data_IF_047099445683
#
_entry.id   IF_047099445683
#
_cell.length_a   1.000
_cell.length_b   1.000
_cell.length_c   1.000
_cell.angle_alpha   90.00
_cell.angle_beta   90.00
_cell.angle_gamma   90.00
#
_symmetry.space_group_name_H-M   'P 1'
#
loop_
_entity.id
_entity.type
_entity.pdbx_description
1 polymer ?
#
# COMPACT_ATOMS: atom_id res chain seq x y z
N UNK A 1 -16.78 14.03 -14.15
CA UNK A 1 -15.38 13.79 -13.52
C UNK A 1 -14.39 12.91 -14.00
N UNK A 2 -13.78 12.65 -14.57
CA UNK A 2 -12.87 11.40 -15.56
C UNK A 2 -12.10 11.16 -14.10
N UNK A 3 -12.44 9.88 -13.26
CA UNK A 3 -11.34 9.54 -11.91
C UNK A 3 -9.99 8.87 -13.12
N UNK A 4 -9.03 9.77 -13.27
CA UNK A 4 -7.75 9.75 -13.09
C UNK A 4 -7.39 7.73 -13.42
N UNK A 5 -7.13 7.17 -14.17
CA UNK A 5 -6.50 5.57 -13.83
C UNK A 5 -5.54 5.51 -13.35
N UNK A 6 -4.87 6.60 -13.02
CA UNK A 6 -3.44 6.38 -12.73
C UNK A 6 -3.21 7.08 -11.57
N UNK A 7 -2.31 6.79 -11.03
CA UNK A 7 -1.78 8.16 -9.71
C UNK A 7 -0.15 7.68 -9.93
N UNK A 8 0.50 8.71 -9.00
CA UNK A 8 1.58 8.53 -8.90
C UNK A 8 2.01 8.50 -7.56
N UNK A 9 2.78 7.38 -7.16
CA UNK A 9 3.55 6.83 -6.08
C UNK A 9 3.05 7.56 -4.69
N UNK A 10 3.40 8.46 -4.62
CA UNK A 10 3.58 9.62 -3.65
C UNK A 10 1.89 10.05 -3.23
N UNK A 11 1.46 10.08 -4.36
CA UNK A 11 0.14 10.70 -3.86
C UNK A 11 -1.01 9.75 -3.53
N UNK A 12 -0.04 8.32 -3.87
CA UNK A 12 -1.26 7.37 -3.41
C UNK A 12 -1.02 7.11 -2.06
N UNK A 13 0.10 7.12 -1.90
CA UNK A 13 0.49 6.68 -0.26
C UNK A 13 -0.33 7.81 0.62
N UNK A 14 0.43 9.17 0.51
CA UNK A 14 -0.33 10.45 1.26
C UNK A 14 -2.31 10.62 0.90
N UNK A 15 -3.08 9.71 -0.25
CA UNK A 15 -4.25 9.58 -0.11
C UNK A 15 -4.61 8.38 1.44
N UNK A 16 -3.71 7.70 0.99
CA UNK A 16 -4.09 6.03 1.60
C UNK A 16 -3.90 6.37 3.27
N UNK A 17 -3.21 7.61 3.80
CA UNK A 17 -3.08 8.04 4.86
C UNK A 17 -3.96 8.82 5.16
N UNK A 18 -4.49 9.56 3.94
CA UNK A 18 -5.72 10.65 4.48
C UNK A 18 -6.92 10.05 4.39
N UNK A 19 -7.33 8.99 4.14
CA UNK A 19 -8.60 8.49 4.53
C UNK A 19 -8.35 7.54 5.54
N UNK A 20 -7.21 7.19 5.79
CA UNK A 20 -7.10 6.07 7.30
C UNK A 20 -7.60 7.43 8.16
N UNK A 21 -6.91 7.79 8.27
CA UNK A 21 -7.42 9.52 9.57
C UNK A 21 -8.59 9.80 9.20
N UNK A 22 -9.38 9.77 8.61
CA UNK A 22 -11.07 9.82 8.24
C UNK A 22 -11.97 8.85 8.49
N UNK A 23 -11.12 7.61 9.40
CA UNK A 23 -11.90 6.49 9.47
C UNK A 23 -12.15 5.20 7.90
N UNK A 24 -11.75 5.58 7.45
CA UNK A 24 -11.63 5.22 5.78
C UNK A 24 -11.01 3.85 5.84
N UNK A 25 -11.18 3.45 4.67
CA UNK A 25 -10.07 2.00 3.84
C UNK A 25 -9.62 2.08 2.66
N UNK A 26 -8.82 1.67 2.54
CA UNK A 26 -8.11 1.49 1.34
C UNK A 26 -8.21 -0.46 0.53
N UNK A 27 -8.01 -0.19 -0.62
CA UNK A 27 -7.78 -1.53 -1.25
C UNK A 27 -6.06 -1.13 -1.88
N UNK A 28 -5.35 -2.36 -2.12
CA UNK A 28 -4.35 -2.43 -2.03
C UNK A 28 -3.58 -3.47 -3.22
N UNK A 29 -2.85 -3.31 -3.84
CA UNK A 29 -2.17 -4.01 -4.67
C UNK A 29 -0.82 -4.29 -4.88
N UNK A 30 -0.05 -5.38 -4.91
CA UNK A 30 1.67 -5.12 -4.68
C UNK A 30 1.97 -7.19 -4.83
N UNK A 31 3.21 -6.65 -5.24
CA UNK A 31 3.89 -8.19 -5.30
C UNK A 31 4.64 -8.13 -4.13
N UNK A 32 4.80 -9.57 -3.63
CA UNK A 32 5.25 -9.78 -2.71
C UNK A 32 6.95 -10.39 -2.43
N UNK A 33 7.59 -9.10 -1.94
CA UNK A 33 9.08 -9.00 -1.83
C UNK A 33 9.62 -10.74 -0.65
N UNK A 34 10.44 -11.24 -0.91
CA UNK A 34 11.38 -12.34 -0.32
C UNK A 34 12.59 -12.17 0.29
N UNK A 35 13.10 -11.45 1.20
CA UNK A 35 14.17 -10.85 1.50
C UNK A 35 15.47 -12.08 1.47
N UNK A 36 14.73 -13.22 2.29
CA UNK A 36 15.56 -14.39 1.73
C UNK A 36 16.19 -15.18 0.63
N UNK A 37 15.09 -14.97 -0.14
CA UNK A 37 15.48 -15.36 -1.63
C UNK A 37 15.95 -14.25 -2.57
N UNK A 38 15.98 -12.92 -2.23
CA UNK A 38 16.42 -11.80 -2.66
C UNK A 38 15.26 -11.16 -3.92
N UNK A 39 14.26 -11.91 -4.02
CA UNK A 39 13.36 -12.03 -5.14
C UNK A 39 11.77 -11.28 -4.99
N UNK A 40 11.39 -11.01 -5.45
CA UNK A 40 9.90 -10.25 -5.96
C UNK A 40 9.34 -11.78 -6.81
N UNK A 41 7.59 -12.57 -6.01
CA UNK A 41 6.83 -12.85 -6.58
C UNK A 41 6.22 -11.95 -7.77
N UNK A 42 5.92 -12.82 -8.84
CA UNK A 42 5.26 -13.11 -10.24
C UNK A 42 3.60 -12.89 -9.71
N UNK A 43 3.14 -12.86 -8.65
CA UNK A 43 1.84 -13.15 -8.06
C UNK A 43 1.69 -11.95 -7.20
N UNK A 44 0.58 -11.03 -8.21
CA UNK A 44 0.37 -10.00 -7.69
C UNK A 44 -0.73 -10.06 -6.42
N UNK A 45 -0.56 -9.66 -5.34
CA UNK A 45 -1.37 -9.82 -4.46
C UNK A 45 -2.46 -8.70 -3.91
N UNK A 46 -3.61 -8.78 -3.73
CA UNK A 46 -4.38 -7.36 -3.47
C UNK A 46 -5.12 -7.68 -1.37
N UNK A 47 -5.33 -6.90 -0.81
CA UNK A 47 -5.74 -6.97 -0.16
C UNK A 47 -6.64 -5.51 0.10
N UNK A 48 -8.21 -5.92 0.79
CA UNK A 48 -9.28 -5.00 1.08
C UNK A 48 -9.20 -4.54 2.29
N UNK A 49 -10.21 -3.05 2.58
CA UNK A 49 -10.44 -2.68 3.63
C UNK A 49 -9.13 -2.27 4.58
N UNK A 50 -8.17 -2.12 3.78
CA UNK A 50 -6.33 -1.66 4.98
C UNK A 50 -7.08 -0.54 5.42
N UNK A 51 -5.95 -0.27 6.35
CA UNK A 51 -5.80 1.07 7.27
C UNK A 51 -4.23 1.31 7.20
N UNK A 52 -3.62 2.90 7.05
CA UNK A 52 -2.41 2.58 7.32
C UNK A 52 -2.20 2.71 9.44
N UNK A 53 -0.39 2.17 9.49
CA UNK A 53 -0.35 1.86 10.34
C UNK A 53 0.84 2.78 10.85
N UNK A 54 1.01 3.02 12.21
CA UNK A 54 2.60 3.48 12.72
C UNK A 54 3.49 2.57 12.60
N UNK A 55 4.94 2.41 12.62
CA UNK A 55 6.15 1.70 13.05
C UNK A 55 5.58 0.92 14.26
N UNK A 56 6.30 -0.38 14.12
CA UNK A 56 6.22 -1.30 15.46
C UNK A 56 7.18 -0.83 15.86
N UNK A 57 7.64 -1.32 16.98
CA UNK A 57 8.84 -0.86 17.64
C UNK A 57 9.88 -2.27 17.00
N UNK A 58 9.55 -3.42 16.42
CA UNK A 58 10.10 -4.16 15.80
C UNK A 58 10.80 -3.84 14.14
N UNK A 59 9.79 -3.06 13.50
CA UNK A 59 9.87 -2.15 12.32
C UNK A 59 11.03 -1.47 12.61
N UNK A 60 11.20 -0.57 13.41
CA UNK A 60 11.98 0.70 13.60
C UNK A 60 13.84 0.32 13.14
N UNK A 61 14.42 -1.33 13.78
CA UNK A 61 15.53 -1.52 13.52
C UNK A 61 15.32 -2.40 11.73
N UNK A 62 14.54 -2.20 10.97
CA UNK A 62 14.97 -2.04 9.67
C UNK A 62 15.86 -1.22 8.63
N UNK A 63 16.89 -1.58 8.11
CA UNK A 63 17.49 -0.40 7.77
C UNK A 63 16.46 -0.10 6.35
N UNK A 64 15.94 -0.91 5.83
CA UNK A 64 14.41 -0.43 4.72
C UNK A 64 13.21 0.23 5.48
N UNK A 65 13.30 0.86 6.40
CA UNK A 65 12.19 0.75 7.44
C UNK A 65 11.20 2.11 6.39
N UNK A 66 12.36 3.22 6.00
CA UNK A 66 11.40 4.41 4.63
C UNK A 66 10.91 3.73 3.75
N UNK A 67 11.70 2.53 3.45
CA UNK A 67 11.13 2.04 1.58
C UNK A 67 9.64 0.86 1.76
N UNK A 68 9.27 0.84 3.21
CA UNK A 68 8.08 0.03 3.45
C UNK A 68 6.84 1.28 3.53
N UNK A 69 5.71 0.35 3.11
CA UNK A 69 4.43 1.26 3.21
C UNK A 69 3.88 0.00 4.04
N UNK A 70 3.05 0.84 5.60
CA UNK A 70 2.90 -0.14 6.50
C UNK A 70 1.28 -0.04 6.64
N UNK A 71 0.82 -1.24 6.80
CA UNK A 71 -1.00 -1.01 6.84
C UNK A 71 -1.18 -2.77 7.93
N UNK A 72 -2.56 -2.19 7.77
CA UNK A 72 -3.09 -3.18 8.51
C UNK A 72 -4.29 -3.73 8.12
N UNK A 73 -4.60 -5.15 7.56
CA UNK A 73 -5.82 -6.06 6.94
C UNK A 73 -6.72 -5.44 7.57
N UNK A 74 -8.03 -5.86 6.90
CA UNK A 74 -9.18 -5.89 7.64
C UNK A 74 -9.64 -6.45 9.01
N UNK A 75 -8.97 -7.64 8.91
CA UNK A 75 -8.81 -8.20 10.17
C UNK A 75 -7.78 -7.51 11.06
N UNK A 76 -7.31 -6.88 10.83
CA UNK A 76 -6.30 -6.26 11.91
C UNK A 76 -5.08 -6.46 11.95
N UNK A 77 -4.42 -7.25 10.98
CA UNK A 77 -2.95 -7.68 10.95
C UNK A 77 -2.26 -7.30 10.10
N UNK A 78 -1.08 -7.01 10.86
CA UNK A 78 -0.19 -6.13 10.77
C UNK A 78 0.59 -6.38 9.06
N UNK A 79 0.42 -5.82 8.10
CA UNK A 79 1.31 -5.63 7.26
C UNK A 79 2.34 -4.78 6.73
N UNK A 80 3.59 -5.05 5.74
CA UNK A 80 4.33 -4.05 5.43
C UNK A 80 4.52 -4.72 3.98
N UNK A 81 4.89 -3.72 3.23
CA UNK A 81 5.56 -3.88 1.72
C UNK A 81 5.68 -2.76 1.31
N UNK A 82 7.25 -3.13 0.02
CA UNK A 82 8.03 -2.15 -0.25
C UNK A 82 7.22 -1.22 -1.44
N UNK A 83 7.31 0.06 -0.97
CA UNK A 83 6.82 1.02 -1.57
C UNK A 83 6.40 0.99 -2.89
N UNK A 84 7.91 0.62 -3.96
CA UNK A 84 7.90 0.64 -5.62
C UNK A 84 7.08 -0.74 -5.69
N UNK A 85 6.95 -1.97 -4.81
CA UNK A 85 6.27 -2.84 -5.64
C UNK A 85 4.82 -2.79 -5.78
N UNK A 86 4.15 -1.48 -5.08
CA UNK A 86 2.89 -1.34 -4.94
C UNK A 86 2.45 -0.90 -6.79
N UNK A 87 1.25 -1.77 -7.14
CA UNK A 87 1.06 -1.40 -8.69
C UNK A 87 -0.68 -0.87 -8.61
N UNK A 88 -1.44 -0.91 -7.71
CA UNK A 88 -2.65 -0.95 -7.61
C UNK A 88 -3.10 -0.44 -6.17
N UNK A 89 -3.88 0.66 -6.28
CA UNK A 89 -4.52 1.27 -5.23
C UNK A 89 -6.00 1.86 -5.19
N UNK A 90 -7.23 1.72 -4.57
CA UNK A 90 -8.24 2.00 -4.61
C UNK A 90 -8.95 2.81 -2.94
N UNK A 91 -9.78 3.51 -3.15
CA UNK A 91 -10.43 4.29 -1.75
C UNK A 91 -11.60 4.51 -1.48
N UNK A 92 -12.47 3.69 -0.03
CA UNK A 92 -13.22 3.65 0.05
C UNK A 92 -14.08 5.12 -0.55
N UNK A 93 -13.78 6.14 -0.16
CA UNK A 93 -14.53 7.28 -1.19
C UNK A 93 -14.54 7.30 -2.40
N UNK A 94 -14.67 6.86 -3.05
CA UNK A 94 -14.13 6.55 -4.73
C UNK A 94 -14.19 5.06 -5.05
N UNK A 95 -15.40 4.44 -4.84
CA UNK A 95 -15.91 3.39 -4.72
C UNK A 95 -15.21 2.35 -4.83
N UNK A 96 -13.88 2.14 -4.26
CA UNK A 96 -12.76 1.27 -4.17
C UNK A 96 -12.40 0.97 -5.66
N UNK A 97 -12.64 1.98 -6.44
CA UNK A 97 -12.15 1.31 -8.28
C UNK A 97 -10.61 1.43 -8.28
N UNK A 98 -9.80 0.43 -8.24
CA UNK A 98 -8.36 0.21 -8.22
C UNK A 98 -7.97 1.19 -9.31
N UNK A 99 -7.43 2.24 -8.90
CA UNK A 99 -6.29 2.82 -9.56
C UNK A 99 -4.93 2.43 -10.00
N UNK A 100 -3.89 2.76 -11.04
CA UNK A 100 -2.70 2.22 -11.09
C UNK A 100 -1.54 2.85 -10.55
N UNK A 101 -0.74 2.10 -9.76
CA UNK A 101 0.09 3.31 -9.53
C UNK A 101 1.48 3.14 -10.08
N UNK A 102 2.13 4.42 -10.05
CA UNK A 102 3.04 4.88 -11.06
C UNK A 102 4.33 5.21 -10.01
N UNK A 103 5.62 4.91 -10.38
CA UNK A 103 6.73 4.94 -9.15
C UNK A 103 7.46 5.88 -10.21
N UNK A 104 8.04 5.45 -11.16
CA UNK A 104 9.20 6.20 -12.34
C UNK A 104 8.45 6.47 -13.54
N UNK A 105 8.83 7.66 -13.97
CA UNK A 105 8.46 7.73 -15.50
C UNK A 105 9.35 7.12 -16.39
#
# INVERSE_FOLDING_TARGET
>A
MELEKTLQGDQALQMAQAITREGGTFSISFYHYSRSKGVASDKLTTYHGCRCRKPLPRDKWSVDSKNYFLFDTAEGKPKMCYKVLIRYIGFQNQDNKLKKVIWYE
#
